data_IF_965629588342
#
_entry.id   IF_965629588342
#
_cell.length_a   1.000
_cell.length_b   1.000
_cell.length_c   1.000
_cell.angle_alpha   90.00
_cell.angle_beta   90.00
_cell.angle_gamma   90.00
#
_symmetry.space_group_name_H-M   'P 1'
#
loop_
_entity.id
_entity.type
_entity.pdbx_description
1 polymer ?
#
# COMPACT_ATOMS: atom_id res chain seq x y z
N UNK A 1 42.61 12.28 22.29
CA UNK A 1 42.92 13.63 22.19
C UNK A 1 41.84 14.22 23.52
N UNK A 2 42.43 15.24 24.31
CA UNK A 2 41.72 15.89 25.43
C UNK A 2 41.60 17.09 25.09
N UNK A 3 40.28 17.40 24.92
CA UNK A 3 39.35 18.99 25.14
C UNK A 3 39.14 19.19 26.64
N UNK A 4 39.57 20.71 26.50
CA UNK A 4 39.58 21.23 28.11
C UNK A 4 38.54 22.41 27.54
N UNK A 5 37.74 21.95 28.61
CA UNK A 5 35.86 23.02 28.06
C UNK A 5 35.68 23.97 30.06
N UNK A 6 35.29 25.14 29.86
CA UNK A 6 34.97 25.98 30.76
C UNK A 6 33.86 25.54 31.43
N UNK A 7 34.15 25.77 32.99
CA UNK A 7 32.55 25.48 33.62
C UNK A 7 31.16 26.47 33.85
N UNK A 8 31.20 26.84 32.52
CA UNK A 8 30.21 27.37 32.78
C UNK A 8 28.64 27.13 31.54
N UNK A 9 27.84 27.61 31.69
CA UNK A 9 26.05 27.21 31.04
C UNK A 9 26.93 27.00 29.54
N UNK A 10 26.71 27.98 29.11
CA UNK A 10 27.93 27.98 27.52
C UNK A 10 28.83 27.80 27.86
N UNK A 11 29.60 26.26 27.77
CA UNK A 11 30.89 26.32 28.11
C UNK A 11 31.07 26.58 26.59
N UNK A 12 32.55 26.84 26.28
CA UNK A 12 33.71 26.95 25.45
C UNK A 12 34.56 26.20 25.61
N UNK A 13 35.13 25.74 24.71
CA UNK A 13 36.53 25.03 24.29
C UNK A 13 37.92 25.90 24.58
N UNK A 14 38.44 25.32 25.49
CA UNK A 14 39.88 26.75 25.61
C UNK A 14 40.49 26.14 24.97
N UNK A 15 40.98 24.94 24.83
CA UNK A 15 42.07 24.31 23.93
C UNK A 15 42.06 23.11 24.10
N UNK A 16 43.65 22.32 23.16
CA UNK A 16 42.84 20.79 23.42
C UNK A 16 44.31 20.58 23.16
N UNK A 17 44.35 19.01 24.21
CA UNK A 17 45.42 18.01 24.44
C UNK A 17 45.81 17.52 23.07
N UNK A 18 46.59 17.38 22.02
CA UNK A 18 46.46 16.04 21.23
C UNK A 18 47.23 14.84 21.55
N UNK A 19 47.35 14.55 22.90
CA UNK A 19 47.89 13.19 23.44
C UNK A 19 47.45 12.31 24.12
N UNK A 20 47.64 11.14 23.64
CA UNK A 20 46.82 9.97 24.37
C UNK A 20 47.61 10.11 26.06
N UNK A 21 46.46 9.45 27.09
CA UNK A 21 46.59 9.28 28.57
C UNK A 21 48.02 9.13 28.98
N UNK A 22 48.49 8.29 27.67
CA UNK A 22 49.72 7.57 28.71
C UNK A 22 50.32 8.57 28.59
N UNK A 23 51.19 9.07 26.85
CA UNK A 23 52.04 10.17 26.20
C UNK A 23 52.16 11.56 27.76
N UNK A 24 50.27 11.90 27.93
CA UNK A 24 50.15 13.30 28.97
C UNK A 24 50.95 12.47 30.51
N UNK A 25 50.35 11.39 30.91
CA UNK A 25 51.49 10.95 31.83
C UNK A 25 53.08 11.29 31.64
N UNK A 26 53.65 10.35 30.86
CA UNK A 26 54.76 10.42 30.70
C UNK A 26 56.03 11.67 30.08
N UNK A 27 55.36 12.28 29.09
CA UNK A 27 55.66 14.03 28.80
C UNK A 27 55.22 15.24 29.89
N UNK A 28 53.90 15.21 30.30
CA UNK A 28 53.54 16.44 30.83
C UNK A 28 53.33 16.08 32.62
N UNK A 29 53.56 14.92 33.27
CA UNK A 29 53.49 14.68 34.33
C UNK A 29 52.30 14.86 34.86
N UNK A 30 51.32 14.59 34.26
CA UNK A 30 49.88 14.66 34.38
C UNK A 30 49.28 15.82 34.52
N UNK A 31 49.76 16.90 34.19
CA UNK A 31 49.45 18.39 33.66
C UNK A 31 49.18 18.93 32.42
N UNK A 32 47.78 18.72 32.43
CA UNK A 32 47.21 19.13 30.94
C UNK A 32 46.96 20.47 30.59
N UNK A 33 47.62 21.58 31.92
CA UNK A 33 47.88 22.85 32.07
C UNK A 33 49.51 23.29 31.54
N UNK A 34 49.67 22.43 31.46
CA UNK A 34 51.50 22.67 32.14
C UNK A 34 51.53 24.06 30.64
N UNK A 35 51.55 23.86 29.23
CA UNK A 35 51.56 25.03 28.43
C UNK A 35 50.27 26.32 28.85
N UNK A 36 49.57 26.66 29.65
CA UNK A 36 48.87 27.31 30.01
C UNK A 36 48.78 27.86 31.64
N UNK A 37 49.92 27.85 31.76
CA UNK A 37 50.13 28.26 33.47
C UNK A 37 49.49 29.32 33.75
N UNK A 38 48.73 30.34 32.90
CA UNK A 38 47.83 31.78 33.28
C UNK A 38 46.54 31.05 33.18
N UNK A 39 45.68 29.90 33.09
CA UNK A 39 44.79 29.50 33.82
C UNK A 39 44.71 28.52 35.05
N UNK A 40 43.34 29.09 35.61
CA UNK A 40 42.92 28.45 36.99
C UNK A 40 42.33 26.76 36.30
N UNK A 41 43.14 25.61 36.45
CA UNK A 41 42.66 24.62 35.71
C UNK A 41 41.11 23.94 36.75
N UNK A 42 40.90 24.64 38.26
CA UNK A 42 39.62 24.79 38.53
C UNK A 42 38.23 24.74 37.56
N UNK A 43 38.16 25.85 37.38
CA UNK A 43 37.36 26.60 36.11
C UNK A 43 37.04 25.57 34.93
N UNK A 44 37.75 24.78 35.03
CA UNK A 44 37.84 23.55 33.33
C UNK A 44 37.91 22.70 33.79
N UNK A 45 37.05 21.57 32.87
CA UNK A 45 36.98 20.22 32.68
C UNK A 45 37.77 19.58 31.31
N UNK A 46 38.80 18.86 31.71
CA UNK A 46 39.17 17.83 30.63
C UNK A 46 38.58 16.83 30.33
N UNK A 47 38.21 16.17 29.59
CA UNK A 47 37.74 15.27 28.71
C UNK A 47 38.14 14.82 27.83
N UNK A 48 38.60 12.98 27.84
CA UNK A 48 39.80 12.90 25.97
C UNK A 48 37.78 12.15 25.63
N UNK A 49 38.38 12.40 24.21
CA UNK A 49 37.47 12.23 23.05
C UNK A 49 37.98 12.31 21.52
N UNK A 50 37.38 11.47 20.73
CA UNK A 50 38.00 11.86 19.61
C UNK A 50 37.84 12.86 18.40
N UNK A 51 36.28 13.57 18.97
CA UNK A 51 35.74 14.63 18.38
C UNK A 51 34.95 15.31 19.62
N UNK A 52 35.37 16.92 19.61
CA UNK A 52 34.36 18.01 20.43
C UNK A 52 33.05 18.03 20.50
N UNK A 53 32.34 18.51 21.36
CA UNK A 53 31.27 18.77 21.47
C UNK A 53 30.50 19.81 20.73
N UNK A 54 29.68 19.94 19.97
CA UNK A 54 28.76 21.18 18.85
C UNK A 54 28.63 22.28 19.72
N UNK A 55 27.67 22.15 20.79
CA UNK A 55 27.70 23.07 22.06
C UNK A 55 27.52 22.19 23.68
N UNK A 56 28.49 22.30 23.45
CA UNK A 56 29.31 21.89 25.25
C UNK A 56 28.56 22.55 26.59
N UNK A 57 27.98 22.16 27.48
CA UNK A 57 26.92 22.70 28.68
C UNK A 57 27.92 21.78 29.86
N UNK A 58 28.32 22.89 31.29
CA UNK A 58 28.76 21.87 32.21
C UNK A 58 27.46 21.66 32.37
N UNK A 59 27.30 20.59 33.34
CA UNK A 59 26.76 19.80 34.40
C UNK A 59 27.31 19.90 36.04
N UNK A 60 26.65 21.03 36.53
CA UNK A 60 26.97 21.25 37.85
C UNK A 60 26.47 20.21 38.81
N UNK A 61 25.53 19.19 38.55
CA UNK A 61 25.30 18.13 39.67
C UNK A 61 26.16 16.77 39.15
N UNK A 62 26.31 16.50 37.83
CA UNK A 62 27.41 15.40 37.95
C UNK A 62 28.49 15.88 37.79
N UNK A 63 29.47 17.36 37.92
CA UNK A 63 30.77 17.93 37.76
C UNK A 63 31.18 17.37 36.42
N UNK A 64 30.54 17.20 35.35
CA UNK A 64 30.87 16.96 33.69
C UNK A 64 30.70 17.61 33.00
N UNK A 65 31.34 17.69 31.34
CA UNK A 65 30.48 18.32 30.49
C UNK A 65 30.04 17.50 29.38
N UNK A 66 28.78 17.91 29.23
CA UNK A 66 28.23 17.44 28.06
C UNK A 66 27.87 18.51 26.70
N UNK A 67 26.63 17.49 25.56
CA UNK A 67 26.40 18.36 24.69
C UNK A 67 24.99 18.89 25.32
N UNK A 68 24.62 20.20 24.69
CA UNK A 68 23.43 20.85 25.05
C UNK A 68 22.05 19.87 24.68
N UNK A 69 20.87 19.90 25.55
CA UNK A 69 19.12 19.41 25.37
C UNK A 69 19.10 20.34 24.06
N UNK A 70 18.29 19.69 23.91
CA UNK A 70 17.38 20.41 22.56
C UNK A 70 16.76 21.89 23.44
N UNK A 71 16.01 21.30 24.50
CA UNK A 71 15.22 22.55 25.58
C UNK A 71 16.15 23.64 25.65
N UNK A 72 17.99 23.21 26.13
CA UNK A 72 19.03 23.84 26.49
C UNK A 72 19.06 24.62 25.18
N UNK A 73 19.28 24.10 24.18
CA UNK A 73 19.62 24.99 22.49
C UNK A 73 18.89 25.93 22.73
N UNK A 74 17.26 25.56 22.94
CA UNK A 74 16.19 26.75 22.54
C UNK A 74 16.29 27.96 23.98
N UNK A 75 16.12 27.28 24.92
CA UNK A 75 16.65 28.52 26.13
C UNK A 75 17.20 29.25 25.81
N UNK A 76 18.71 28.86 25.20
CA UNK A 76 19.87 29.87 24.25
C UNK A 76 19.84 30.80 23.25
N UNK A 77 18.94 30.51 22.73
CA UNK A 77 18.36 31.14 21.12
C UNK A 77 19.43 30.21 20.26
N UNK A 78 19.42 28.93 20.21
CA UNK A 78 20.30 28.70 19.48
C UNK A 78 19.51 27.53 18.07
N UNK A 79 19.37 27.53 17.16
CA UNK A 79 18.25 27.28 15.98
C UNK A 79 18.47 25.76 16.42
N UNK A 80 16.98 24.85 16.64
CA UNK A 80 17.06 23.75 16.17
C UNK A 80 16.25 23.33 15.13
N UNK A 81 16.70 21.78 14.70
CA UNK A 81 15.49 21.31 13.39
C UNK A 81 14.13 20.74 14.31
N UNK A 82 13.37 21.31 13.23
CA UNK A 82 12.03 20.91 14.16
C UNK A 82 11.00 19.67 13.27
N UNK A 83 10.82 18.81 13.98
CA UNK A 83 9.57 17.27 13.34
C UNK A 83 8.31 17.72 13.22
N UNK A 84 7.52 17.35 12.26
CA UNK A 84 6.24 17.24 12.13
C UNK A 84 5.50 17.63 13.40
N UNK A 85 4.73 18.44 13.93
CA UNK A 85 3.69 18.64 15.09
C UNK A 85 4.82 19.40 15.82
N UNK A 86 6.20 19.84 16.07
CA UNK A 86 7.06 20.48 16.56
C UNK A 86 6.63 21.88 15.98
N UNK A 87 6.44 22.63 17.14
CA UNK A 87 6.85 24.28 17.13
C UNK A 87 7.45 24.72 18.59
N UNK A 88 8.23 25.76 18.33
CA UNK A 88 8.86 26.90 19.27
C UNK A 88 8.00 27.95 19.80
N UNK A 89 7.87 28.05 21.20
CA UNK A 89 6.55 29.06 22.02
C UNK A 89 7.22 29.46 22.89
N UNK A 90 7.17 30.79 23.58
CA UNK A 90 7.91 31.45 24.53
C UNK A 90 9.27 30.70 25.23
N UNK A 91 10.06 30.39 24.37
CA UNK A 91 11.13 29.92 23.77
C UNK A 91 11.55 28.02 24.80
N UNK A 92 10.27 27.27 24.82
CA UNK A 92 9.65 25.83 24.81
C UNK A 92 9.26 25.56 23.36
N UNK A 93 10.22 24.10 23.85
CA UNK A 93 9.44 23.02 22.79
C UNK A 93 8.38 22.34 23.16
N UNK A 94 7.48 22.98 22.00
CA UNK A 94 5.68 22.32 21.58
C UNK A 94 5.72 21.27 20.74
N UNK A 95 5.16 20.05 21.28
CA UNK A 95 4.56 19.00 20.25
C UNK A 95 3.23 18.86 20.38
N UNK A 96 2.57 18.70 19.26
CA UNK A 96 1.04 18.40 18.77
C UNK A 96 1.34 17.23 18.02
N UNK A 97 0.74 16.35 18.61
CA UNK A 97 0.54 14.82 18.34
C UNK A 97 -0.59 14.81 17.30
N UNK A 98 0.21 14.21 15.79
CA UNK A 98 -0.45 13.94 14.94
C UNK A 98 -2.28 12.87 15.00
N UNK A 99 -2.61 14.02 14.53
CA UNK A 99 -4.42 13.32 14.50
C UNK A 99 -5.13 11.77 13.71
N UNK A 100 -3.96 11.98 12.64
CA UNK A 100 -4.41 10.52 11.69
C UNK A 100 -3.15 11.11 10.60
N UNK A 101 -2.47 9.30 10.03
CA UNK A 101 -1.71 9.32 8.46
C UNK A 101 -2.55 10.67 7.31
N UNK A 102 -3.28 10.80 7.63
CA UNK A 102 -3.67 12.17 6.18
C UNK A 102 -3.83 13.77 6.98
N UNK A 103 -3.03 13.68 7.87
CA UNK A 103 -3.44 14.91 8.15
C UNK A 103 -1.81 15.93 8.05
N UNK A 104 -1.64 16.76 7.36
CA UNK A 104 -0.09 17.77 7.04
C UNK A 104 -0.16 18.60 8.44
N UNK A 105 1.17 18.93 8.70
CA UNK A 105 1.54 19.64 9.47
C UNK A 105 1.81 21.09 8.82
N UNK A 106 0.89 22.22 9.21
CA UNK A 106 1.37 23.68 9.02
C UNK A 106 1.99 24.27 9.83
N UNK A 107 3.51 24.32 9.48
CA UNK A 107 3.99 24.98 10.55
C UNK A 107 4.31 26.22 10.51
N UNK A 108 3.44 27.26 9.87
CA UNK A 108 2.71 28.93 9.87
C UNK A 108 1.58 28.86 10.99
N UNK A 109 0.95 27.84 11.32
CA UNK A 109 -0.09 28.21 12.20
C UNK A 109 -0.07 27.15 13.30
N UNK A 110 1.24 25.84 13.36
CA UNK A 110 1.17 25.06 14.19
C UNK A 110 -0.22 24.50 14.26
N UNK A 111 -0.61 24.48 13.75
CA UNK A 111 -1.51 23.04 13.49
C UNK A 111 -1.83 21.99 12.03
N UNK A 112 -2.45 20.88 13.05
CA UNK A 112 -2.57 19.84 11.64
C UNK A 112 -3.79 20.41 10.82
N UNK A 113 -3.29 20.35 9.42
CA UNK A 113 -4.73 20.74 8.42
C UNK A 113 -4.80 19.58 7.50
N UNK A 114 -6.01 19.25 6.94
CA UNK A 114 -6.74 17.84 6.44
C UNK A 114 -7.84 18.54 5.31
N UNK A 115 -6.54 18.40 4.04
CA UNK A 115 -7.95 17.95 2.80
C UNK A 115 -9.13 17.18 2.56
N UNK A 116 -10.13 17.04 3.48
CA UNK A 116 -10.85 15.87 3.10
C UNK A 116 -11.74 15.47 2.22
N UNK A 117 -11.38 16.07 1.20
CA UNK A 117 -11.65 15.87 -0.59
C UNK A 117 -10.53 14.82 -1.15
N UNK A 118 -9.23 15.41 -0.73
CA UNK A 118 -7.98 14.44 -1.36
C UNK A 118 -8.26 13.08 -0.47
N UNK A 119 -8.73 13.13 1.09
CA UNK A 119 -8.65 11.79 1.92
C UNK A 119 -9.89 11.09 1.10
N UNK A 120 -11.05 11.49 0.69
CA UNK A 120 -12.19 10.99 0.29
C UNK A 120 -11.78 10.57 -0.69
N UNK A 121 -10.85 10.93 -1.48
CA UNK A 121 -10.35 10.54 -3.47
C UNK A 121 -9.54 9.46 -3.30
N UNK A 122 -8.69 9.46 -1.91
CA UNK A 122 -7.63 8.10 -1.76
C UNK A 122 -8.43 6.98 -1.67
N UNK A 123 -9.70 6.96 -0.68
CA UNK A 123 -10.61 5.72 -0.22
C UNK A 123 -11.45 5.16 -1.62
N UNK A 124 -12.04 6.26 -2.18
CA UNK A 124 -12.43 5.76 -3.56
C UNK A 124 -11.73 5.15 -4.26
N UNK A 125 -10.21 5.37 -4.50
CA UNK A 125 -9.00 4.30 -5.18
C UNK A 125 -8.80 3.46 -4.67
N UNK A 126 -8.87 3.23 -3.37
CA UNK A 126 -8.65 1.92 -2.56
C UNK A 126 -10.19 0.49 -3.37
N UNK A 127 -11.10 1.48 -2.83
CA UNK A 127 -12.25 0.50 -3.11
C UNK A 127 -12.30 0.26 -4.46
N UNK A 128 -12.13 0.97 -5.47
CA UNK A 128 -12.01 0.89 -6.78
C UNK A 128 -10.76 -0.21 -7.01
N UNK A 129 -9.91 -0.36 -6.70
CA UNK A 129 -8.89 -1.59 -6.88
C UNK A 129 -9.43 -2.92 -6.66
N UNK A 130 -9.82 -2.88 -5.64
CA UNK A 130 -11.08 -4.16 -4.99
C UNK A 130 -11.94 -4.74 -5.98
N UNK A 131 -13.11 -3.66 -6.50
CA UNK A 131 -13.63 -3.52 -7.54
C UNK A 131 -13.08 -4.21 -8.60
N UNK A 132 -11.82 -3.80 -9.16
CA UNK A 132 -11.29 -3.99 -10.36
C UNK A 132 -10.72 -5.53 -10.44
N UNK A 133 -10.47 -6.08 -9.22
CA UNK A 133 -10.23 -7.41 -9.31
C UNK A 133 -11.46 -8.26 -9.06
N UNK A 134 -12.56 -7.91 -8.52
CA UNK A 134 -13.83 -8.81 -9.03
C UNK A 134 -14.24 -8.68 -9.95
N UNK A 135 -13.85 -7.59 -10.81
CA UNK A 135 -14.72 -7.99 -12.30
C UNK A 135 -13.29 -8.67 -13.02
N UNK A 136 -12.33 -8.31 -13.25
CA UNK A 136 -11.52 -9.18 -14.41
C UNK A 136 -10.46 -10.09 -13.41
N UNK A 137 -10.89 -10.35 -12.38
CA UNK A 137 -10.34 -11.57 -11.49
C UNK A 137 -11.04 -12.75 -12.06
N UNK A 138 -9.97 -14.15 -12.06
CA UNK A 138 -10.70 -15.12 -12.07
C UNK A 138 -11.80 -15.52 -11.24
N UNK A 139 -12.90 -16.71 -12.03
CA UNK A 139 -14.19 -17.12 -11.40
C UNK A 139 -14.01 -18.48 -10.99
N UNK A 140 -14.59 -18.56 -9.87
CA UNK A 140 -14.37 -20.29 -9.27
C UNK A 140 -16.16 -20.71 -9.39
N UNK A 141 -16.02 -21.75 -10.23
CA UNK A 141 -17.28 -22.30 -10.28
C UNK A 141 -17.09 -23.80 -10.37
N UNK A 142 -17.91 -24.80 -9.14
CA UNK A 142 -17.91 -26.54 -8.65
C UNK A 142 -16.08 -26.12 -8.61
N UNK A 143 -15.14 -25.69 -8.04
CA UNK A 143 -13.90 -26.51 -7.40
C UNK A 143 -13.02 -26.09 -8.69
N UNK A 144 -13.96 -25.43 -10.19
CA UNK A 144 -12.83 -25.12 -11.24
C UNK A 144 -12.10 -23.74 -11.37
N UNK A 145 -11.35 -23.10 -11.67
CA UNK A 145 -10.74 -22.04 -11.89
C UNK A 145 -11.12 -21.35 -13.13
N UNK A 146 -11.72 -20.47 -13.87
CA UNK A 146 -11.77 -19.80 -14.97
C UNK A 146 -11.16 -18.92 -15.27
N UNK A 147 -10.91 -18.73 -15.92
CA UNK A 147 -9.93 -17.42 -16.47
C UNK A 147 -11.09 -16.37 -17.34
N UNK A 148 -10.90 -15.19 -16.79
CA UNK A 148 -12.02 -13.91 -16.91
C UNK A 148 -11.43 -12.88 -17.31
N UNK A 149 -10.00 -12.81 -18.64
CA UNK A 149 -9.33 -11.44 -18.51
C UNK A 149 -10.29 -10.89 -20.05
N UNK A 150 -9.90 -10.14 -20.68
CA UNK A 150 -10.73 -9.75 -21.65
C UNK A 150 -10.87 -10.53 -22.58
N UNK A 151 -9.90 -11.18 -22.94
CA UNK A 151 -9.89 -12.29 -24.10
C UNK A 151 -10.60 -13.10 -23.92
N UNK A 152 -10.80 -13.66 -22.78
CA UNK A 152 -11.36 -14.80 -21.94
C UNK A 152 -12.69 -15.14 -22.07
N UNK A 153 -13.16 -13.74 -21.67
CA UNK A 153 -14.65 -13.03 -21.93
C UNK A 153 -15.50 -13.33 -23.25
N UNK A 154 -14.40 -12.63 -24.15
CA UNK A 154 -15.00 -13.12 -25.50
C UNK A 154 -15.27 -14.23 -26.13
N UNK A 155 -14.83 -15.45 -25.08
CA UNK A 155 -15.32 -17.26 -25.80
C UNK A 155 -16.29 -17.25 -25.20
N UNK A 156 -16.24 -16.74 -23.77
CA UNK A 156 -17.91 -16.99 -23.29
C UNK A 156 -18.79 -16.38 -24.22
N UNK A 157 -18.87 -15.15 -24.34
CA UNK A 157 -19.78 -14.61 -25.16
C UNK A 157 -20.22 -15.16 -26.54
N UNK A 158 -18.71 -15.66 -27.81
CA UNK A 158 -18.72 -16.33 -28.75
C UNK A 158 -19.70 -17.68 -28.90
N UNK A 159 -19.52 -18.34 -27.59
CA UNK A 159 -19.74 -19.44 -27.28
C UNK A 159 -21.48 -19.30 -27.24
N UNK A 160 -21.73 -18.51 -26.60
CA UNK A 160 -23.23 -17.78 -26.43
C UNK A 160 -23.77 -17.73 -27.04
N UNK A 161 -23.39 -16.41 -28.02
CA UNK A 161 -23.86 -16.00 -29.66
C UNK A 161 -24.28 -16.99 -30.48
N UNK A 162 -23.08 -17.98 -30.66
CA UNK A 162 -23.31 -19.40 -31.50
C UNK A 162 -24.26 -20.21 -31.21
N UNK A 163 -24.41 -20.48 -30.02
CA UNK A 163 -25.40 -21.13 -29.36
C UNK A 163 -26.91 -20.31 -29.98
N UNK A 164 -27.09 -18.86 -29.52
CA UNK A 164 -28.02 -18.10 -29.85
C UNK A 164 -28.75 -18.54 -31.51
N UNK A 165 -27.45 -18.06 -32.48
CA UNK A 165 -27.74 -18.34 -33.19
C UNK A 165 -28.34 -19.68 -34.44
N UNK A 166 -27.09 -20.66 -33.69
CA UNK A 166 -27.73 -22.18 -33.77
C UNK A 166 -29.22 -22.69 -33.65
N UNK A 167 -29.58 -21.90 -32.48
CA UNK A 167 -30.99 -22.31 -32.23
C UNK A 167 -31.97 -21.96 -33.15
N UNK A 168 -31.63 -20.50 -33.96
CA UNK A 168 -32.52 -20.36 -34.90
C UNK A 168 -32.50 -20.81 -36.32
N UNK A 169 -31.19 -21.85 -36.76
CA UNK A 169 -31.30 -22.53 -38.13
C UNK A 169 -32.24 -23.34 -38.85
N UNK A 170 -32.47 -23.14 -39.45
CA UNK A 170 -33.93 -24.22 -40.04
C UNK A 170 -32.96 -25.37 -40.61
N UNK A 171 -31.92 -25.10 -41.44
CA UNK A 171 -31.04 -25.87 -42.21
C UNK A 171 -30.11 -26.96 -41.80
N UNK A 172 -30.72 -28.21 -42.07
CA UNK A 172 -29.52 -29.36 -41.20
C UNK A 172 -28.40 -29.17 -41.54
N UNK A 173 -27.91 -29.05 -42.94
CA UNK A 173 -26.53 -29.42 -43.29
C UNK A 173 -25.76 -28.07 -42.89
N UNK A 174 -26.28 -27.07 -42.94
CA UNK A 174 -25.48 -25.64 -42.25
C UNK A 174 -25.35 -26.10 -40.56
N UNK A 175 -26.34 -26.69 -39.82
CA UNK A 175 -25.53 -27.26 -38.47
C UNK A 175 -24.56 -28.20 -38.40
N UNK A 176 -24.53 -29.02 -39.58
CA UNK A 176 -23.47 -30.79 -39.62
C UNK A 176 -22.39 -29.90 -39.85
N UNK A 177 -21.96 -28.87 -41.11
CA UNK A 177 -20.99 -28.28 -41.22
C UNK A 177 -20.42 -27.43 -40.24
N UNK A 178 -21.27 -26.72 -39.24
CA UNK A 178 -20.84 -26.06 -37.90
C UNK A 178 -20.43 -27.06 -36.83
N UNK A 179 -20.41 -28.10 -36.96
CA UNK A 179 -20.60 -29.27 -35.51
C UNK A 179 -19.17 -29.93 -36.71
N UNK A 180 -18.83 -30.21 -37.53
CA UNK A 180 -17.64 -30.54 -38.46
C UNK A 180 -16.02 -29.77 -38.44
N UNK A 181 -16.54 -28.54 -38.19
CA UNK A 181 -15.79 -27.22 -38.13
C UNK A 181 -15.23 -27.54 -36.25
N UNK A 182 -16.31 -27.65 -35.42
CA UNK A 182 -16.22 -27.56 -34.33
C UNK A 182 -14.97 -28.85 -33.73
N UNK A 183 -14.93 -29.65 -34.82
CA UNK A 183 -14.18 -31.36 -34.47
C UNK A 183 -15.56 -31.92 -33.72
N UNK A 184 -16.30 -31.75 -34.20
CA UNK A 184 -17.57 -33.02 -33.15
C UNK A 184 -18.31 -33.59 -34.39
N UNK A 185 -17.87 -34.92 -34.43
CA UNK A 185 -17.96 -35.88 -35.32
C UNK A 185 -19.63 -36.41 -35.29
N UNK A 186 -20.63 -36.20 -36.09
CA UNK A 186 -22.12 -36.30 -36.38
C UNK A 186 -21.99 -37.62 -36.67
N UNK A 187 -22.22 -38.65 -35.56
CA UNK A 187 -22.69 -40.34 -36.53
C UNK A 187 -24.34 -40.41 -36.69
N UNK A 188 -24.65 -41.11 -36.34
CA UNK A 188 -26.40 -41.88 -37.03
C UNK A 188 -26.85 -41.36 -36.09
N UNK A 189 -26.41 -41.78 -34.52
CA UNK A 189 -27.70 -41.44 -33.76
C UNK A 189 -27.66 -39.99 -33.50
N UNK A 190 -26.42 -38.94 -33.35
CA UNK A 190 -26.56 -38.01 -32.95
C UNK A 190 -27.09 -37.06 -34.11
N UNK A 191 -27.03 -37.21 -35.72
CA UNK A 191 -27.65 -36.93 -36.66
C UNK A 191 -29.42 -36.88 -36.48
N UNK A 192 -29.99 -38.12 -35.97
CA UNK A 192 -30.93 -38.20 -35.67
C UNK A 192 -31.86 -37.40 -34.78
N UNK A 193 -31.03 -36.94 -33.79
CA UNK A 193 -31.54 -36.31 -32.48
C UNK A 193 -31.15 -34.89 -33.04
N UNK A 194 -30.17 -34.70 -33.55
CA UNK A 194 -30.59 -32.87 -34.24
C UNK A 194 -31.72 -32.78 -34.88
N UNK A 195 -32.46 -33.99 -35.45
CA UNK A 195 -33.11 -33.56 -36.50
C UNK A 195 -34.43 -33.66 -35.95
N UNK A 196 -34.48 -34.44 -34.82
CA UNK A 196 -35.88 -34.21 -34.12
C UNK A 196 -35.61 -33.43 -33.03
N UNK A 197 -34.60 -32.49 -32.75
CA UNK A 197 -34.95 -31.52 -31.75
C UNK A 197 -35.25 -30.49 -32.51
N UNK A 198 -34.51 -30.13 -34.17
CA UNK A 198 -34.92 -29.15 -34.99
C UNK A 198 -36.66 -29.35 -35.74
N UNK A 199 -37.46 -29.99 -35.38
CA UNK A 199 -38.90 -30.67 -35.58
C UNK A 199 -39.33 -29.85 -34.65
N UNK A 200 -39.17 -30.29 -33.21
CA UNK A 200 -39.69 -29.98 -31.98
C UNK A 200 -39.37 -28.77 -31.72
N UNK A 201 -38.36 -28.07 -32.54
CA UNK A 201 -38.25 -26.51 -32.00
C UNK A 201 -37.49 -26.33 -30.41
N UNK A 202 -36.63 -27.40 -30.29
CA UNK A 202 -35.66 -27.51 -29.41
C UNK A 202 -34.07 -27.26 -29.61
N UNK A 203 -33.82 -27.68 -30.57
CA UNK A 203 -32.50 -27.59 -31.48
C UNK A 203 -31.31 -26.75 -30.25
N UNK A 204 -31.97 -25.49 -30.03
CA UNK A 204 -31.03 -24.78 -28.67
C UNK A 204 -30.77 -25.67 -27.53
N UNK A 205 -31.84 -26.34 -26.79
CA UNK A 205 -31.59 -27.28 -25.80
C UNK A 205 -30.77 -28.19 -26.07
N UNK A 206 -30.77 -28.70 -27.18
CA UNK A 206 -30.35 -30.15 -27.49
C UNK A 206 -28.74 -29.75 -27.57
N UNK A 207 -28.63 -28.64 -28.08
CA UNK A 207 -27.24 -27.81 -28.65
C UNK A 207 -26.64 -28.32 -26.93
N UNK A 208 -27.04 -27.22 -25.99
CA UNK A 208 -26.46 -26.68 -24.73
C UNK A 208 -25.94 -28.25 -23.99
N UNK A 209 -26.79 -29.27 -24.34
CA UNK A 209 -26.03 -30.68 -23.68
C UNK A 209 -24.44 -30.85 -24.56
N UNK A 210 -24.38 -30.90 -25.27
CA UNK A 210 -23.43 -31.32 -26.10
C UNK A 210 -22.04 -30.54 -25.52
N UNK A 211 -21.12 -30.87 -25.66
CA UNK A 211 -19.81 -30.97 -24.81
C UNK A 211 -18.83 -30.37 -25.72
N UNK A 212 -17.68 -28.76 -24.98
CA UNK A 212 -16.87 -28.65 -25.85
C UNK A 212 -15.64 -28.58 -24.45
N UNK A 213 -13.97 -28.90 -24.98
CA UNK A 213 -13.13 -29.16 -24.56
C UNK A 213 -12.96 -27.38 -23.61
N UNK A 214 -13.00 -27.19 -22.90
CA UNK A 214 -12.54 -25.51 -21.99
C UNK A 214 -11.38 -25.68 -21.29
N UNK A 215 -10.43 -24.39 -21.32
CA UNK A 215 -9.10 -24.23 -20.66
C UNK A 215 -9.37 -23.75 -19.39
N UNK A 216 -9.28 -24.51 -18.11
CA UNK A 216 -9.08 -23.46 -16.94
C UNK A 216 -7.71 -22.69 -17.02
N UNK A 217 -7.93 -21.70 -15.60
CA UNK A 217 -6.71 -20.94 -15.44
C UNK A 217 -5.70 -21.48 -15.11
N UNK A 218 -5.15 -22.79 -15.05
CA UNK A 218 -4.16 -23.71 -14.70
C UNK A 218 -3.08 -24.45 -15.63
N UNK A 219 -4.18 -24.15 -17.13
CA UNK A 219 -4.10 -24.74 -18.56
C UNK A 219 -4.38 -26.23 -18.38
N UNK A 220 -4.85 -26.93 -17.28
CA UNK A 220 -6.08 -27.81 -17.42
C UNK A 220 -6.94 -27.79 -18.64
N UNK A 221 -7.29 -28.80 -19.75
CA UNK A 221 -8.45 -28.89 -20.39
C UNK A 221 -9.53 -29.50 -19.27
N UNK A 222 -10.76 -29.16 -19.48
CA UNK A 222 -12.13 -30.49 -19.46
C UNK A 222 -12.73 -30.05 -20.52
N UNK A 223 -13.56 -30.96 -20.40
CA UNK A 223 -15.34 -31.01 -20.99
C UNK A 223 -15.99 -30.39 -20.07
N UNK A 224 -17.09 -29.31 -20.85
CA UNK A 224 -18.10 -28.73 -20.31
C UNK A 224 -19.12 -28.61 -21.09
N UNK A 225 -20.46 -28.60 -20.98
CA UNK A 225 -21.85 -28.77 -21.69
C UNK A 225 -21.84 -27.33 -21.86
N UNK A 226 -22.10 -27.47 -23.04
CA UNK A 226 -22.13 -25.87 -23.67
C UNK A 226 -23.09 -24.81 -22.30
N UNK A 227 -24.04 -25.41 -22.50
CA UNK A 227 -25.34 -24.81 -21.30
C UNK A 227 -24.74 -24.50 -20.07
N UNK A 228 -23.57 -25.29 -19.72
CA UNK A 228 -23.12 -24.56 -18.41
C UNK A 228 -22.41 -23.50 -18.39
N UNK A 229 -21.48 -23.60 -19.21
CA UNK A 229 -20.64 -22.41 -20.05
C UNK A 229 -21.50 -20.95 -19.98
N UNK A 230 -22.59 -21.46 -20.53
CA UNK A 230 -23.39 -20.18 -20.46
C UNK A 230 -24.17 -19.67 -18.91
N UNK A 231 -24.23 -20.66 -17.72
CA UNK A 231 -24.15 -20.25 -16.36
C UNK A 231 -23.35 -20.00 -15.57
N UNK A 232 -21.72 -20.30 -15.76
CA UNK A 232 -21.22 -19.74 -15.38
C UNK A 232 -20.76 -18.35 -15.84
N UNK A 233 -20.83 -18.29 -16.94
CA UNK A 233 -20.82 -16.89 -17.46
C UNK A 233 -21.48 -15.93 -17.00
N UNK A 234 -23.23 -16.21 -16.72
CA UNK A 234 -24.14 -15.64 -15.76
C UNK A 234 -23.87 -14.59 -14.69
N UNK A 235 -23.42 -16.64 -14.16
CA UNK A 235 -22.54 -16.26 -12.84
C UNK A 235 -21.87 -14.91 -12.20
N UNK A 236 -20.99 -15.34 -13.28
CA UNK A 236 -19.80 -13.87 -13.15
C UNK A 236 -20.33 -12.72 -13.75
N UNK A 237 -21.24 -11.97 -14.39
CA UNK A 237 -21.70 -11.14 -14.95
C UNK A 237 -22.57 -10.50 -13.78
N UNK A 238 -23.31 -11.55 -12.51
CA UNK A 238 -23.95 -11.39 -11.24
C UNK A 238 -22.46 -10.98 -10.32
N UNK A 239 -21.91 -11.35 -10.49
CA UNK A 239 -20.63 -11.36 -9.28
C UNK A 239 -20.26 -10.26 -9.49
N UNK A 240 -20.30 -9.42 -10.95
CA UNK A 240 -19.86 -8.01 -11.37
C UNK A 240 -20.62 -7.06 -10.69
N UNK A 241 -21.98 -7.41 -11.23
CA UNK A 241 -23.01 -6.14 -10.99
C UNK A 241 -23.34 -6.16 -9.58
N UNK A 242 -23.12 -7.03 -8.70
CA UNK A 242 -22.87 -7.05 -7.34
C UNK A 242 -21.66 -6.46 -6.79
N UNK A 243 -20.37 -6.31 -7.26
CA UNK A 243 -19.70 -5.98 -6.93
C UNK A 243 -19.57 -3.83 -7.72
N UNK A 244 -19.72 -3.86 -8.76
CA UNK A 244 -20.45 -2.48 -9.12
C UNK A 244 -21.39 -1.95 -8.22
N UNK A 245 -22.38 -2.50 -7.41
CA UNK A 245 -23.69 -1.87 -7.01
C UNK A 245 -23.09 -1.62 -5.26
N UNK A 246 -22.31 -2.44 -4.90
CA UNK A 246 -21.49 -2.37 -3.93
C UNK A 246 -20.35 -1.37 -3.50
N UNK A 247 -19.56 -0.84 -4.60
CA UNK A 247 -19.22 -0.07 -5.02
C UNK A 247 -19.33 1.45 -5.21
N UNK A 248 -20.68 1.47 -5.79
CA UNK A 248 -21.62 2.70 -5.68
C UNK A 248 -22.21 2.52 -4.20
N UNK A 249 -22.55 2.03 -3.50
CA UNK A 249 -23.09 2.13 -2.44
C UNK A 249 -21.94 3.07 -1.45
N UNK A 250 -20.76 2.10 -1.51
CA UNK A 250 -19.42 2.91 -0.87
C UNK A 250 -19.19 3.95 -0.92
N UNK A 251 -19.14 4.64 -2.39
CA UNK A 251 -19.06 5.71 -2.89
C UNK A 251 -19.87 6.88 -2.61
N UNK A 252 -20.98 6.10 -2.38
CA UNK A 252 -22.47 7.28 -1.82
C UNK A 252 -21.87 7.40 0.02
N UNK A 253 -21.39 6.34 0.65
CA UNK A 253 -20.45 6.25 2.18
C UNK A 253 -19.88 7.40 1.86
N UNK A 254 -19.01 7.92 1.42
CA UNK A 254 -17.48 8.07 1.10
C UNK A 254 -18.01 9.91 1.04
N UNK A 255 -18.95 9.97 0.65
CA UNK A 255 -19.42 11.31 -0.15
C UNK A 255 -20.06 12.16 1.12
N UNK A 256 -20.88 11.16 1.93
CA UNK A 256 -21.59 11.77 3.12
C UNK A 256 -20.41 11.96 4.47
N UNK A 257 -19.56 10.98 4.64
CA UNK A 257 -18.52 11.38 5.98
C UNK A 257 -18.09 12.48 6.05
N UNK A 258 -17.62 12.81 7.29
CA UNK A 258 -17.67 13.85 7.83
C UNK A 258 -15.74 13.96 8.30
N UNK A 259 -15.40 13.04 9.14
CA UNK A 259 -14.33 12.67 9.10
C UNK A 259 -13.51 11.67 8.69
N UNK A 260 -12.11 11.41 9.17
CA UNK A 260 -11.68 10.47 8.98
C UNK A 260 -11.30 8.80 9.52
N UNK A 261 -11.77 9.23 10.90
CA UNK A 261 -12.76 7.88 11.82
C UNK A 261 -13.46 7.00 11.02
N UNK A 262 -14.90 7.67 10.86
CA UNK A 262 -15.77 7.22 9.32
C UNK A 262 -15.26 6.55 8.54
N UNK A 263 -14.58 7.72 7.40
CA UNK A 263 -13.73 7.11 6.05
C UNK A 263 -13.15 5.12 6.74
N UNK A 264 -12.16 5.45 7.79
CA UNK A 264 -11.63 4.32 8.03
C UNK A 264 -12.57 3.09 8.69
N UNK A 265 -13.92 3.51 8.80
CA UNK A 265 -15.15 2.27 9.52
C UNK A 265 -14.98 1.58 8.04
N UNK A 266 -15.74 2.32 6.91
CA UNK A 266 -15.99 1.88 5.92
C UNK A 266 -15.32 0.54 5.40
N UNK A 267 -15.90 -0.42 4.92
CA UNK A 267 -15.23 -1.63 4.69
C UNK A 267 -16.05 -2.10 2.90
N UNK A 268 -15.76 -3.34 2.71
CA UNK A 268 -16.28 -3.41 1.48
C UNK A 268 -16.59 -5.19 2.09
N UNK A 269 -17.72 -5.35 2.94
CA UNK A 269 -18.31 -6.46 3.46
C UNK A 269 -19.29 -6.41 2.61
#
# INVERSE_FOLDING_TARGET
>A
MFYIYSKEKKSRLAFTVNLTAEEVKNFMGDNLFLDYPELNPADYIAIERNEPFKYPTYDAATSTIREMTRDELIEEDIEVQLALGEYIEDKKLKTVPQPSSYHTWNTSKHTWDIDMEDVKRTFRHKFREILLDKMFGSYEHNGKVFQMKDYDEINFMRVKMALDIAGEIEDYDVIKQALDTLGVSVDTELEEKIKMAMKVGKLKQFLKSLTTPWRLKNNSVVDIQLGELNLIYFSWILRVITAQNKYTAITKKIREVETVQELEAIKWD
#
